data_IF_924651292321
#
_entry.id   IF_924651292321
#
_cell.length_a   1.000
_cell.length_b   1.000
_cell.length_c   1.000
_cell.angle_alpha   90.00
_cell.angle_beta   90.00
_cell.angle_gamma   90.00
#
_symmetry.space_group_name_H-M   'P 1'
#
loop_
_entity.id
_entity.type
_entity.pdbx_description
1 polymer ?
#
# COMPACT_ATOMS: atom_id res chain seq x y z
N UNK A 1 -49.28 5.22 16.63
CA UNK A 1 -47.53 5.37 16.30
C UNK A 1 -46.89 3.55 16.30
N UNK A 2 -46.10 3.06 15.46
CA UNK A 2 -45.66 2.03 15.62
C UNK A 2 -44.02 1.95 15.10
N UNK A 3 -43.66 1.88 16.51
CA UNK A 3 -42.30 1.79 16.64
C UNK A 3 -41.65 1.10 15.82
N UNK A 4 -40.44 1.29 14.81
CA UNK A 4 -40.02 0.89 13.88
C UNK A 4 -38.56 0.42 14.59
N UNK A 5 -38.34 -0.85 15.13
CA UNK A 5 -37.13 -1.70 15.69
C UNK A 5 -36.15 -1.32 14.95
N UNK A 6 -34.66 -0.63 14.93
CA UNK A 6 -33.68 -0.69 13.47
C UNK A 6 -33.48 -2.33 13.50
N UNK A 7 -33.42 -2.70 12.50
CA UNK A 7 -33.08 -3.96 11.46
C UNK A 7 -31.45 -4.16 12.53
N UNK A 8 -30.95 -4.62 13.06
CA UNK A 8 -29.59 -4.77 13.06
C UNK A 8 -28.61 -6.01 12.17
N UNK A 9 -27.93 -4.88 11.28
CA UNK A 9 -27.75 -5.49 10.21
C UNK A 9 -26.33 -6.56 10.57
N UNK A 10 -26.75 -7.84 11.30
CA UNK A 10 -25.52 -8.60 11.28
C UNK A 10 -24.74 -8.36 10.43
N UNK A 11 -23.48 -8.09 10.08
CA UNK A 11 -22.04 -8.13 9.24
C UNK A 11 -21.82 -9.62 9.87
N UNK A 12 -22.37 -10.71 8.79
CA UNK A 12 -21.55 -11.90 8.39
C UNK A 12 -20.18 -11.87 8.55
N UNK A 13 -19.78 -12.37 10.31
CA UNK A 13 -18.55 -12.49 10.21
C UNK A 13 -18.09 -13.77 10.64
N UNK A 14 -18.27 -14.53 9.96
CA UNK A 14 -18.60 -16.20 9.67
C UNK A 14 -17.22 -16.17 8.79
N UNK A 15 -16.31 -17.01 9.43
CA UNK A 15 -14.53 -17.07 8.56
C UNK A 15 -14.94 -17.78 7.56
N UNK A 16 -14.47 -16.80 6.45
CA UNK A 16 -14.74 -17.33 5.24
C UNK A 16 -14.02 -18.31 5.11
N UNK A 17 -14.19 -19.61 4.13
CA UNK A 17 -13.58 -20.63 4.29
C UNK A 17 -12.29 -20.62 4.04
N UNK A 18 -11.35 -21.59 4.05
CA UNK A 18 -9.93 -20.82 4.17
C UNK A 18 -9.37 -21.01 2.39
N UNK A 19 -10.33 -21.70 2.18
CA UNK A 19 -9.50 -22.06 0.65
C UNK A 19 -9.87 -21.12 -0.29
N UNK A 20 -10.30 -19.81 -0.36
CA UNK A 20 -11.01 -18.97 -0.85
C UNK A 20 -9.17 -17.69 -1.42
N UNK A 21 -9.21 -17.72 -2.10
CA UNK A 21 -7.84 -16.67 -2.22
C UNK A 21 -8.45 -14.99 -1.82
N UNK A 22 -7.64 -14.17 -1.07
CA UNK A 22 -8.09 -13.07 -0.85
C UNK A 22 -8.18 -12.07 -1.94
N UNK A 23 -7.53 -12.91 -3.36
CA UNK A 23 -7.30 -11.69 -4.05
C UNK A 23 -6.86 -12.58 -6.03
N UNK A 24 -7.30 -11.73 -6.60
CA UNK A 24 -6.77 -12.38 -7.94
C UNK A 24 -5.19 -12.36 -8.57
N UNK A 25 -4.91 -13.62 -8.83
CA UNK A 25 -3.13 -13.39 -9.17
C UNK A 25 -3.08 -12.40 -10.20
N UNK A 26 -3.74 -11.89 -10.99
CA UNK A 26 -3.48 -11.15 -12.27
C UNK A 26 -3.51 -9.59 -10.88
N UNK A 27 -4.49 -9.45 -10.06
CA UNK A 27 -4.76 -8.16 -9.48
C UNK A 27 -3.43 -8.24 -8.57
N UNK A 28 -3.12 -9.39 -7.86
CA UNK A 28 -1.97 -9.14 -6.75
C UNK A 28 -0.65 -8.92 -7.62
N UNK A 29 -0.48 -9.42 -8.68
CA UNK A 29 1.12 -9.22 -9.62
C UNK A 29 0.72 -7.94 -9.97
N UNK A 30 -0.35 -7.27 -10.17
CA UNK A 30 -0.29 -5.48 -10.55
C UNK A 30 0.09 -4.89 -9.24
N UNK A 31 -0.21 -5.03 -8.68
CA UNK A 31 -0.14 -4.17 -7.24
C UNK A 31 0.98 -4.51 -6.43
N UNK A 32 1.56 -5.91 -6.54
CA UNK A 32 3.09 -5.97 -5.88
C UNK A 32 4.18 -5.64 -6.50
N UNK A 33 3.93 -5.85 -8.49
CA UNK A 33 4.41 -4.71 -9.13
C UNK A 33 4.82 -3.38 -8.98
N UNK A 34 3.78 -2.75 -8.69
CA UNK A 34 3.63 -1.25 -8.39
C UNK A 34 4.24 -1.48 -6.80
N UNK A 35 4.14 -1.83 -5.99
CA UNK A 35 4.40 -1.66 -4.45
C UNK A 35 6.15 -2.00 -4.63
N UNK A 36 6.65 -3.00 -5.60
CA UNK A 36 8.17 -2.86 -5.92
C UNK A 36 8.84 -2.21 -6.71
N UNK A 37 8.05 -1.32 -7.88
CA UNK A 37 8.63 -0.66 -8.72
C UNK A 37 8.69 0.63 -7.21
N UNK A 38 7.69 1.14 -6.60
CA UNK A 38 8.20 2.08 -5.73
C UNK A 38 9.24 1.89 -4.53
N UNK A 39 9.36 1.07 -3.98
CA UNK A 39 10.91 0.68 -3.22
C UNK A 39 12.03 0.55 -4.25
N UNK A 40 12.19 0.07 -5.64
CA UNK A 40 13.14 0.30 -6.35
C UNK A 40 13.58 1.76 -6.76
N UNK A 41 12.35 2.49 -6.86
CA UNK A 41 12.34 4.25 -7.20
C UNK A 41 13.45 4.80 -6.01
N UNK A 42 12.45 4.61 -4.67
CA UNK A 42 12.89 4.67 -3.34
C UNK A 42 14.56 4.80 -3.45
N UNK A 43 14.84 3.07 -3.51
CA UNK A 43 16.10 3.05 -3.07
C UNK A 43 17.45 3.35 -4.33
N UNK A 44 16.88 4.04 -5.76
CA UNK A 44 17.41 4.09 -6.32
C UNK A 44 17.52 5.64 -6.28
N UNK A 45 16.05 6.69 -5.34
CA UNK A 45 16.52 8.26 -5.06
C UNK A 45 17.52 7.95 -3.84
N UNK A 46 17.34 7.44 -3.09
CA UNK A 46 18.47 7.29 -1.62
C UNK A 46 19.85 7.02 -2.36
N UNK A 47 19.97 6.16 -3.26
CA UNK A 47 21.27 6.03 -3.26
C UNK A 47 21.75 7.31 -4.44
N UNK A 48 20.83 7.79 -5.14
CA UNK A 48 21.49 9.33 -6.12
C UNK A 48 21.67 10.13 -5.16
N UNK A 49 20.75 10.22 -4.11
CA UNK A 49 21.20 11.41 -3.25
C UNK A 49 22.44 10.84 -2.43
N UNK A 50 22.22 9.93 -1.69
CA UNK A 50 24.04 9.60 -1.45
C UNK A 50 24.89 10.11 -2.42
N UNK A 51 25.33 9.69 -3.16
CA UNK A 51 26.07 10.30 -3.95
C UNK A 51 26.49 11.50 -4.65
N UNK A 52 25.19 12.23 -4.76
CA UNK A 52 25.37 13.41 -4.89
C UNK A 52 25.67 14.40 -3.88
N UNK A 53 25.03 13.96 -2.65
CA UNK A 53 25.47 14.60 -1.55
C UNK A 53 27.52 14.58 -0.73
N UNK A 54 27.52 13.46 -1.67
CA UNK A 54 29.28 13.65 -1.26
C UNK A 54 29.98 14.63 -2.08
N UNK A 55 29.82 15.53 -3.26
CA UNK A 55 30.08 16.83 -3.20
C UNK A 55 29.55 18.31 -2.81
N UNK A 56 28.72 17.66 -1.97
CA UNK A 56 28.12 18.94 -1.05
C UNK A 56 26.42 18.73 -0.83
N UNK A 57 26.40 19.05 0.10
CA UNK A 57 25.09 19.00 0.70
C UNK A 57 23.81 20.28 0.12
N UNK A 58 23.17 20.20 -1.09
CA UNK A 58 22.82 21.30 -1.76
C UNK A 58 21.28 20.42 -1.13
N UNK A 59 20.19 21.30 -2.10
CA UNK A 59 18.74 20.84 -1.76
C UNK A 59 18.07 19.67 -2.72
N UNK A 60 19.03 19.33 -3.68
CA UNK A 60 18.75 18.31 -4.64
C UNK A 60 19.29 17.12 -4.03
N UNK A 61 20.45 16.70 -3.25
CA UNK A 61 20.43 15.28 -2.94
C UNK A 61 19.60 15.12 -0.83
N UNK A 62 18.90 16.08 -0.54
CA UNK A 62 18.13 16.16 0.58
C UNK A 62 16.91 16.00 0.06
N UNK A 63 16.30 16.11 -0.83
CA UNK A 63 14.82 16.01 -1.63
C UNK A 63 14.67 14.91 -1.83
N UNK A 64 15.60 14.12 -2.77
CA UNK A 64 16.15 12.22 -3.39
C UNK A 64 16.04 11.76 -2.18
N UNK A 65 16.57 12.19 -0.64
CA UNK A 65 17.01 11.17 0.40
C UNK A 65 15.87 11.59 1.04
N UNK A 66 14.69 12.56 1.45
CA UNK A 66 13.69 12.62 2.00
C UNK A 66 12.22 11.95 1.05
N UNK A 67 12.57 11.85 -0.44
CA UNK A 67 11.57 11.04 -1.26
C UNK A 67 11.73 9.70 -1.02
N UNK A 68 13.32 9.25 -1.06
CA UNK A 68 13.67 7.79 -0.86
C UNK A 68 13.14 7.24 0.51
N UNK A 69 13.06 7.90 1.49
CA UNK A 69 12.94 7.71 2.61
C UNK A 69 11.25 7.47 2.57
N UNK A 70 10.69 8.26 2.75
CA UNK A 70 8.95 8.27 2.44
C UNK A 70 8.31 7.24 1.72
N UNK A 71 9.37 6.81 0.32
CA UNK A 71 9.17 5.76 -0.17
C UNK A 71 8.64 4.25 0.28
N UNK A 72 10.17 4.24 1.19
CA UNK A 72 9.94 2.89 1.77
C UNK A 72 9.11 2.96 3.11
N UNK A 73 8.30 4.15 3.33
CA UNK A 73 7.05 3.78 4.19
C UNK A 73 5.98 3.86 3.98
N UNK A 74 6.04 3.83 2.20
CA UNK A 74 4.46 3.18 1.60
C UNK A 74 4.55 1.44 1.82
N UNK A 75 3.55 1.52 2.96
CA UNK A 75 2.71 0.08 3.25
C UNK A 75 1.61 -0.48 2.44
N UNK A 76 2.34 -2.10 2.28
CA UNK A 76 1.39 -2.72 0.96
C UNK A 76 -0.22 -2.92 1.33
N UNK A 77 -0.44 -2.36 2.87
CA UNK A 77 -2.22 -2.20 2.91
C UNK A 77 -2.70 -0.79 2.10
N UNK A 78 -1.80 -0.37 1.86
CA UNK A 78 -1.86 1.13 1.48
C UNK A 78 -2.41 0.93 -0.50
N UNK A 79 -1.54 -0.12 -0.92
CA UNK A 79 -1.78 -0.44 -1.94
C UNK A 79 -2.71 -1.66 -2.22
N UNK A 80 -3.55 -1.40 -1.06
CA UNK A 80 -4.62 -2.86 -1.16
C UNK A 80 -4.13 -4.45 -1.33
N UNK A 81 -3.02 -4.99 -0.95
CA UNK A 81 -2.24 -5.94 -1.00
C UNK A 81 -2.67 -7.03 0.24
N UNK A 82 -3.27 -6.36 0.84
CA UNK A 82 -3.77 -6.94 1.97
C UNK A 82 -4.97 -6.88 2.46
N UNK A 83 -6.04 -6.05 1.70
CA UNK A 83 -7.35 -5.75 1.82
C UNK A 83 -8.08 -6.56 1.16
N UNK A 84 -8.95 -7.29 1.62
CA UNK A 84 -10.02 -8.33 0.97
C UNK A 84 -10.45 -7.78 0.06
N UNK A 85 -10.85 -7.75 -1.04
CA UNK A 85 -11.80 -6.76 -2.00
C UNK A 85 -13.06 -6.45 -1.28
N UNK A 86 -13.57 -5.21 -0.65
CA UNK A 86 -15.04 -5.36 -0.18
C UNK A 86 -15.73 -5.18 -1.24
N UNK A 87 -16.70 -6.41 -1.27
CA UNK A 87 -18.10 -6.85 -2.24
C UNK A 87 -18.27 -5.91 -2.75
N UNK A 88 -18.34 -5.05 -3.65
CA UNK A 88 -19.27 -4.01 -4.39
C UNK A 88 -20.34 -3.60 -3.72
N UNK A 89 -20.72 -2.47 -3.14
CA UNK A 89 -22.21 -2.27 -2.14
C UNK A 89 -22.98 -2.20 -3.58
#
# INVERSE_FOLDING_TARGET
MAERKPKLRVVDTSPLPPDRPIMDAGTARRRFALYFGIKLLGLAALFGGVFLGREGMSVAPVALLVFGAVSLFVRPKMLGLTTRADPPR
#
